data_IF_694875373982
#
_entry.id   IF_694875373982
#
_cell.length_a   1.000
_cell.length_b   1.000
_cell.length_c   1.000
_cell.angle_alpha   90.00
_cell.angle_beta   90.00
_cell.angle_gamma   90.00
#
_symmetry.space_group_name_H-M   'P 1'
#
loop_
_entity.id
_entity.type
_entity.pdbx_description
1 polymer ?
#
# COMPACT_ATOMS: atom_id res chain seq x y z
N UNK A 1 15.44 6.21 0.96
CA UNK A 1 15.35 5.76 2.92
C UNK A 1 16.23 7.42 3.23
N UNK A 2 15.96 7.58 4.55
CA UNK A 2 16.54 9.24 5.19
C UNK A 2 17.31 8.36 6.26
N UNK A 3 18.36 9.45 6.01
CA UNK A 3 19.80 9.50 7.41
C UNK A 3 20.26 10.84 7.59
N UNK A 4 20.38 11.02 9.13
CA UNK A 4 20.60 12.74 9.14
C UNK A 4 22.13 12.28 10.23
N UNK A 5 22.13 11.36 10.49
CA UNK A 5 23.74 11.01 11.51
C UNK A 5 24.86 10.38 10.55
N UNK A 6 25.72 10.28 11.39
CA UNK A 6 27.20 9.82 11.28
C UNK A 6 26.96 8.65 11.49
N UNK A 7 27.96 7.94 10.37
CA UNK A 7 28.02 6.44 10.41
C UNK A 7 28.50 5.55 11.89
N UNK A 8 29.03 6.19 13.08
CA UNK A 8 29.34 6.11 14.46
C UNK A 8 27.79 6.39 14.94
N UNK A 9 27.04 7.07 14.97
CA UNK A 9 25.54 7.20 15.62
C UNK A 9 24.70 5.97 14.82
N UNK A 10 24.56 5.40 13.70
CA UNK A 10 23.70 4.67 13.26
C UNK A 10 23.67 3.32 14.03
N UNK A 11 22.77 2.74 14.46
CA UNK A 11 22.31 1.26 14.73
C UNK A 11 21.70 0.50 13.95
N UNK A 12 20.81 1.01 12.73
CA UNK A 12 20.31 -0.15 12.17
C UNK A 12 19.55 0.91 11.06
N UNK A 13 18.38 -0.03 10.41
CA UNK A 13 17.38 0.45 9.25
C UNK A 13 15.97 0.72 10.63
N UNK A 14 14.80 1.48 10.57
CA UNK A 14 13.59 1.27 10.79
C UNK A 14 13.04 0.97 9.56
N UNK A 15 12.54 0.36 9.16
CA UNK A 15 11.71 -0.14 8.43
C UNK A 15 9.92 0.15 8.80
N UNK A 16 9.84 0.45 7.70
CA UNK A 16 7.97 1.46 7.38
C UNK A 16 7.28 0.82 6.97
N UNK A 17 5.93 0.18 7.52
CA UNK A 17 4.54 -0.18 6.35
C UNK A 17 3.81 0.24 7.09
N UNK A 18 3.23 1.57 5.99
CA UNK A 18 1.83 2.45 6.54
C UNK A 18 0.69 1.32 6.74
N UNK A 19 0.47 0.34 6.16
CA UNK A 19 -1.12 -0.46 6.30
C UNK A 19 -1.55 -0.40 5.37
N UNK A 20 -3.10 -0.33 5.75
CA UNK A 20 -4.56 -0.13 4.78
C UNK A 20 -5.02 -1.63 4.77
N UNK A 21 -4.56 -2.53 4.10
CA UNK A 21 -3.23 -2.98 3.43
C UNK A 21 -3.21 -2.05 1.76
N UNK A 22 -2.26 -1.78 0.91
CA UNK A 22 -2.22 -1.19 -0.29
C UNK A 22 -1.98 0.28 -0.47
N UNK A 23 -1.45 0.70 1.01
CA UNK A 23 -0.45 1.98 1.04
C UNK A 23 0.77 1.90 0.81
N UNK A 24 1.42 2.85 0.16
CA UNK A 24 3.01 3.13 0.11
C UNK A 24 3.71 3.99 0.88
N UNK A 25 4.65 2.82 1.28
CA UNK A 25 5.78 3.56 2.18
C UNK A 25 6.30 4.57 2.17
N UNK A 26 6.61 4.60 0.73
CA UNK A 26 7.93 5.82 0.68
C UNK A 26 7.97 7.02 0.60
N UNK A 27 6.80 7.96 1.00
CA UNK A 27 6.77 9.08 1.44
C UNK A 27 7.40 9.13 3.23
N UNK A 28 7.27 8.32 3.57
CA UNK A 28 7.19 8.28 4.98
C UNK A 28 8.60 9.02 5.39
N UNK A 29 10.26 8.55 5.02
CA UNK A 29 11.12 8.88 5.38
C UNK A 29 11.56 10.45 5.14
N UNK A 30 10.74 11.17 3.97
CA UNK A 30 11.23 12.59 3.84
C UNK A 30 10.34 13.22 4.66
N UNK A 31 8.97 13.01 4.81
CA UNK A 31 7.93 13.49 5.27
C UNK A 31 7.67 13.17 7.07
N UNK A 32 8.18 12.77 7.68
CA UNK A 32 8.25 12.71 8.89
C UNK A 32 8.91 13.52 9.62
N UNK A 33 9.90 13.30 9.09
CA UNK A 33 11.44 13.78 9.58
C UNK A 33 11.58 15.07 9.71
N UNK A 34 10.67 16.24 8.42
CA UNK A 34 10.46 17.39 8.77
C UNK A 34 9.00 18.28 9.32
N UNK A 35 9.01 17.10 10.17
CA UNK A 35 7.54 17.62 10.83
C UNK A 35 7.22 17.36 12.30
N UNK A 36 8.36 16.62 12.95
CA UNK A 36 8.48 16.43 14.23
C UNK A 36 9.80 15.99 14.82
N UNK A 37 10.40 17.18 16.23
CA UNK A 37 11.66 16.95 16.52
C UNK A 37 11.80 15.09 16.85
N UNK A 38 10.84 14.41 17.56
CA UNK A 38 11.23 13.01 17.64
C UNK A 38 11.89 12.24 16.64
N UNK A 39 10.96 12.22 15.62
CA UNK A 39 11.32 11.72 13.98
C UNK A 39 12.68 11.97 13.74
N UNK A 40 13.10 13.52 13.84
CA UNK A 40 14.42 14.30 13.52
C UNK A 40 15.94 13.33 14.05
N UNK A 41 15.12 13.48 15.58
CA UNK A 41 16.46 12.75 16.66
C UNK A 41 16.30 10.92 15.87
N UNK A 42 15.46 10.55 15.83
CA UNK A 42 15.55 9.43 15.94
C UNK A 42 16.24 9.11 14.17
N UNK A 43 15.88 9.66 13.05
CA UNK A 43 16.38 9.77 12.21
C UNK A 43 18.75 10.01 12.30
N UNK A 44 18.69 10.22 13.20
CA UNK A 44 20.80 10.00 13.44
C UNK A 44 20.92 8.89 14.15
N UNK A 45 19.69 8.02 14.59
CA UNK A 45 20.57 6.77 14.85
C UNK A 45 19.65 5.81 14.18
N UNK A 46 18.67 5.90 13.37
CA UNK A 46 18.16 5.09 12.31
C UNK A 46 18.04 5.57 11.13
N UNK A 47 18.61 4.35 10.55
CA UNK A 47 18.06 5.06 8.63
C UNK A 47 16.39 4.66 8.18
N UNK A 48 15.15 5.69 8.31
CA UNK A 48 14.35 5.68 7.68
C UNK A 48 14.50 4.68 6.10
N UNK A 49 13.61 3.88 6.65
CA UNK A 49 13.49 2.51 5.08
C UNK A 49 11.90 2.45 5.00
N UNK A 50 11.12 3.73 4.23
CA UNK A 50 10.08 3.30 3.59
C UNK A 50 9.94 2.37 2.27
N UNK A 51 9.47 1.73 1.93
CA UNK A 51 9.11 0.86 1.15
C UNK A 51 7.64 0.65 0.56
N UNK A 52 7.36 0.24 -0.75
CA UNK A 52 6.11 -0.02 -1.23
C UNK A 52 5.88 -1.75 -1.60
N UNK A 53 4.57 -2.57 -0.49
CA UNK A 53 4.39 -3.74 -0.91
C UNK A 53 4.56 -4.38 -2.30
N UNK A 54 4.43 -5.44 -2.41
CA UNK A 54 4.27 -5.95 -4.10
C UNK A 54 3.04 -5.39 -4.53
N UNK A 55 2.95 -4.79 -5.42
CA UNK A 55 1.65 -4.52 -6.27
C UNK A 55 0.43 -3.55 -5.49
N UNK A 56 2.01 -2.68 -5.09
CA UNK A 56 1.41 -1.29 -4.32
C UNK A 56 2.47 -0.31 -4.89
N UNK A 57 2.24 1.05 -5.32
CA UNK A 57 2.82 2.45 -5.74
C UNK A 57 3.67 1.95 -6.61
N UNK A 58 5.37 2.19 -6.64
CA UNK A 58 6.34 1.72 -7.77
C UNK A 58 6.04 0.11 -8.45
N UNK A 59 6.18 -0.75 -6.71
CA UNK A 59 6.31 -2.24 -7.31
C UNK A 59 5.19 -2.82 -7.76
N UNK A 60 5.31 -2.77 -9.13
CA UNK A 60 4.45 -3.64 -9.69
C UNK A 60 3.08 -3.77 -9.57
N UNK A 61 2.57 -2.28 -9.62
CA UNK A 61 1.10 -2.19 -8.82
C UNK A 61 -0.16 -2.34 -9.49
N UNK A 62 -1.04 -3.75 -8.97
CA UNK A 62 -2.03 -3.82 -9.53
C UNK A 62 -3.09 -3.12 -9.36
N UNK A 63 -4.17 -3.62 -10.08
CA UNK A 63 -5.78 -2.93 -10.31
C UNK A 63 -6.74 -3.39 -11.19
N UNK A 64 -7.66 -3.53 -10.77
CA UNK A 64 -8.86 -4.43 -11.05
C UNK A 64 -9.68 -3.80 -12.65
N UNK A 65 -9.53 -2.81 -12.04
CA UNK A 65 -10.63 -1.72 -13.56
C UNK A 65 -9.95 -0.78 -13.89
N UNK A 66 -10.11 0.23 -14.57
CA UNK A 66 -9.26 1.48 -14.55
C UNK A 66 -9.87 1.99 -13.52
N UNK A 67 -8.70 2.23 -12.72
CA UNK A 67 -8.48 3.37 -11.38
C UNK A 67 -9.30 4.61 -11.94
N UNK A 68 -9.00 5.23 -13.39
CA UNK A 68 -10.24 6.90 -13.30
C UNK A 68 -11.19 6.32 -13.37
N UNK A 69 -11.67 5.37 -13.90
CA UNK A 69 -13.21 5.23 -14.02
C UNK A 69 -13.96 4.80 -12.48
N UNK A 70 -12.32 3.89 -11.95
CA UNK A 70 -13.29 3.55 -10.52
C UNK A 70 -13.55 4.65 -9.49
N UNK A 71 -12.65 5.78 -9.35
CA UNK A 71 -12.90 7.17 -8.64
C UNK A 71 -13.97 8.24 -8.87
N UNK A 72 -14.84 7.83 -10.31
CA UNK A 72 -16.02 8.54 -10.46
C UNK A 72 -17.13 8.78 -9.94
N UNK A 73 -17.72 9.84 -9.54
CA UNK A 73 -19.08 9.91 -8.81
C UNK A 73 -19.96 10.35 -9.68
N UNK A 74 -21.30 9.65 -9.28
CA UNK A 74 -21.78 9.16 -8.30
C UNK A 74 -21.37 7.70 -7.85
N UNK A 75 -21.12 7.19 -6.77
CA UNK A 75 -21.41 6.17 -6.26
C UNK A 75 -22.83 5.31 -5.69
N UNK A 76 -23.28 4.17 -6.04
CA UNK A 76 -24.37 3.63 -5.76
C UNK A 76 -24.45 3.71 -3.86
N UNK A 77 -25.25 3.93 -3.23
CA UNK A 77 -25.27 3.50 -1.56
C UNK A 77 -24.43 2.59 -1.22
N UNK A 78 -23.57 2.45 -0.59
CA UNK A 78 -23.10 1.07 0.14
C UNK A 78 -23.91 0.62 1.25
N UNK A 79 -25.09 0.79 1.83
CA UNK A 79 -26.25 0.20 2.59
C UNK A 79 -27.31 -0.07 1.29
N UNK A 80 -27.61 -1.48 0.89
CA UNK A 80 -28.74 -1.52 0.00
C UNK A 80 -29.72 -1.45 0.45
N UNK A 81 -31.15 -0.76 0.49
CA UNK A 81 -32.14 -0.97 0.59
C UNK A 81 -33.46 -1.91 0.50
N UNK A 82 -33.00 -2.60 -0.66
CA UNK A 82 -34.00 -3.54 -1.41
C UNK A 82 -33.21 -4.69 -1.84
N UNK A 83 -33.52 -5.75 -2.45
CA UNK A 83 -33.16 -6.77 -2.53
C UNK A 83 -32.06 -6.75 -4.54
N UNK A 84 -33.41 -5.51 -5.21
CA UNK A 84 -32.66 -5.54 -5.93
C UNK A 84 -31.46 -4.32 -6.23
N UNK A 85 -31.08 -3.61 -5.14
CA UNK A 85 -29.62 -3.67 -4.80
C UNK A 85 -28.70 -4.25 -4.30
N UNK A 86 -29.06 -5.17 -3.86
CA UNK A 86 -28.45 -6.04 -3.34
C UNK A 86 -27.60 -6.78 -4.62
N UNK A 87 -28.21 -6.98 -5.11
CA UNK A 87 -28.22 -8.15 -6.60
C UNK A 87 -27.41 -7.02 -7.15
N UNK A 88 -27.75 -5.66 -7.88
CA UNK A 88 -26.82 -4.80 -8.32
C UNK A 88 -25.64 -4.92 -7.86
N UNK A 89 -25.08 -4.41 -6.72
CA UNK A 89 -24.10 -4.49 -5.88
C UNK A 89 -22.95 -5.66 -6.28
N UNK A 90 -23.72 -7.24 -5.75
CA UNK A 90 -23.35 -8.48 -6.04
C UNK A 90 -23.08 -8.33 -7.43
N UNK A 91 -23.13 -8.11 -8.54
CA UNK A 91 -22.63 -8.29 -9.72
C UNK A 91 -21.91 -6.89 -9.99
N UNK A 92 -21.48 -5.60 -9.31
CA UNK A 92 -20.76 -4.90 -9.74
C UNK A 92 -19.14 -5.49 -8.75
N UNK A 93 -19.16 -6.24 -7.52
CA UNK A 93 -18.43 -6.69 -6.81
C UNK A 93 -18.47 -8.18 -7.88
N UNK A 94 -18.97 -8.84 -8.06
CA UNK A 94 -18.36 -9.88 -9.63
C UNK A 94 -17.65 -9.62 -10.58
N UNK A 95 -17.85 -8.59 -11.07
CA UNK A 95 -17.33 -7.24 -12.51
C UNK A 95 -15.88 -6.91 -11.84
N UNK A 96 -15.70 -6.35 -10.82
CA UNK A 96 -14.47 -5.99 -9.93
C UNK A 96 -13.37 -7.45 -9.78
N UNK A 97 -13.98 -8.22 -9.46
CA UNK A 97 -12.62 -9.60 -8.98
C UNK A 97 -12.78 -10.36 -10.27
N UNK A 98 -13.42 -9.94 -11.55
CA UNK A 98 -13.40 -10.74 -12.30
C UNK A 98 -12.13 -10.06 -13.21
N UNK A 99 -12.51 -8.83 -13.41
CA UNK A 99 -11.44 -7.60 -13.66
C UNK A 99 -9.76 -8.19 -13.15
N UNK A 100 -10.26 -8.55 -11.45
CA UNK A 100 -8.86 -8.64 -10.74
C UNK A 100 -7.71 -9.47 -11.93
N UNK A 101 -8.91 -10.66 -11.73
CA UNK A 101 -8.25 -11.91 -12.49
C UNK A 101 -7.74 -11.42 -14.07
N UNK A 102 -8.75 -11.04 -14.78
CA UNK A 102 -7.85 -10.68 -16.62
C UNK A 102 -7.10 -9.51 -16.21
N UNK A 103 -6.82 -8.84 -15.33
CA UNK A 103 -5.47 -7.85 -15.28
C UNK A 103 -4.35 -8.15 -14.52
N UNK A 104 -4.62 -9.43 -13.54
CA UNK A 104 -3.07 -9.32 -12.53
C UNK A 104 -3.03 -10.60 -12.10
N UNK A 105 -3.76 -11.76 -13.30
CA UNK A 105 -4.48 -13.46 -12.54
C UNK A 105 -2.97 -13.81 -11.96
N UNK A 106 -2.05 -13.85 -12.79
CA UNK A 106 -0.40 -14.45 -12.63
C UNK A 106 -0.13 -13.50 -11.24
N UNK A 107 -0.56 -12.51 -10.98
CA UNK A 107 -0.01 -11.69 -9.62
C UNK A 107 -0.77 -12.14 -8.55
N UNK A 108 -1.93 -12.38 -8.67
CA UNK A 108 -3.07 -12.63 -7.31
C UNK A 108 -2.89 -13.36 -6.50
N UNK A 109 -2.41 -14.66 -6.67
CA UNK A 109 -1.47 -15.66 -5.58
C UNK A 109 -0.75 -15.41 -5.24
N UNK A 110 0.19 -14.43 -5.30
CA UNK A 110 1.34 -13.64 -4.57
C UNK A 110 1.08 -13.04 -3.87
N UNK A 111 0.08 -12.06 -3.72
CA UNK A 111 -0.02 -10.74 -3.15
C UNK A 111 -0.44 -10.93 -1.85
N UNK A 112 0.32 -12.10 -1.10
CA UNK A 112 -0.41 -12.49 0.74
C UNK A 112 0.37 -11.93 1.56
N UNK A 113 0.33 -11.31 2.77
CA UNK A 113 0.96 -11.34 3.96
C UNK A 113 2.12 -12.11 4.49
N UNK A 114 2.42 -13.24 4.16
CA UNK A 114 2.96 -13.91 4.26
C UNK A 114 4.13 -14.02 2.92
N UNK A 115 3.76 -13.67 1.66
CA UNK A 115 4.93 -13.66 0.72
C UNK A 115 5.55 -11.74 1.24
N UNK A 116 4.64 -10.65 1.54
CA UNK A 116 5.22 -9.43 1.71
C UNK A 116 6.26 -9.87 2.95
N UNK A 117 5.87 -10.55 3.85
CA UNK A 117 7.13 -10.65 5.12
C UNK A 117 8.43 -10.79 4.42
N UNK A 118 7.90 -12.27 3.56
CA UNK A 118 9.46 -12.81 2.76
C UNK A 118 10.60 -11.70 1.94
N UNK A 119 9.38 -10.50 1.60
CA UNK A 119 10.34 -9.53 0.72
C UNK A 119 11.42 -8.69 1.74
N UNK A 120 10.33 -8.43 3.13
CA UNK A 120 11.51 -7.40 4.11
C UNK A 120 12.62 -8.69 4.38
N UNK A 121 13.01 -9.94 3.61
CA UNK A 121 14.11 -10.50 4.15
C UNK A 121 15.35 -10.37 3.52
N UNK A 122 14.65 -9.65 2.31
CA UNK A 122 15.63 -9.32 1.02
C UNK A 122 15.74 -7.96 0.84
N UNK A 123 15.36 -6.84 1.80
CA UNK A 123 15.09 -4.70 1.71
C UNK A 123 16.32 -5.01 3.23
#
# INVERSE_FOLDING_TARGET
HVSTGTKAERQGALLYNPGGPGGSGMRFPTRITAKNPLWTKTAKAYDFVGFDPRGVGHSAPISCVDPQEFVKAPKADPVPDSEADKRAQRKLAREYAEGCGERSGEMLPHMTTPNTARDLDVI
#
